data_IF_067514953810
#
_entry.id   IF_067514953810
#
_cell.length_a   1.000
_cell.length_b   1.000
_cell.length_c   1.000
_cell.angle_alpha   90.00
_cell.angle_beta   90.00
_cell.angle_gamma   90.00
#
_symmetry.space_group_name_H-M   'P 1'
#
loop_
_entity.id
_entity.type
_entity.pdbx_description
1 polymer ?
#
# COMPACT_ATOMS: atom_id res chain seq x y z
N UNK A 1 -43.83 18.28 35.37
CA UNK A 1 -43.52 18.81 37.03
C UNK A 1 -41.70 19.47 36.54
N UNK A 2 -41.73 20.47 36.64
CA UNK A 2 -40.58 21.27 36.42
C UNK A 2 -39.50 21.31 37.21
N UNK A 3 -38.25 21.83 37.20
CA UNK A 3 -37.33 22.07 38.40
C UNK A 3 -35.96 21.98 37.39
N UNK A 4 -35.03 22.93 36.67
CA UNK A 4 -34.15 23.89 37.44
C UNK A 4 -32.93 23.75 37.72
N UNK A 5 -32.07 24.17 36.60
CA UNK A 5 -30.66 24.39 36.91
C UNK A 5 -30.60 25.31 38.22
N UNK A 6 -29.26 25.23 38.72
CA UNK A 6 -28.58 26.48 39.00
C UNK A 6 -27.51 26.82 38.08
N UNK A 7 -26.93 28.25 38.06
CA UNK A 7 -25.59 28.88 37.47
C UNK A 7 -24.83 29.11 39.03
N UNK A 8 -23.17 29.60 37.76
CA UNK A 8 -22.36 30.80 38.62
C UNK A 8 -21.74 30.36 39.65
N UNK A 9 -20.60 30.39 39.26
CA UNK A 9 -19.45 31.48 39.39
C UNK A 9 -18.18 31.37 38.85
N UNK A 10 -17.73 32.44 38.08
CA UNK A 10 -16.46 32.97 37.63
C UNK A 10 -15.47 32.99 39.28
N UNK A 11 -14.22 33.20 39.43
CA UNK A 11 -13.40 34.38 39.57
C UNK A 11 -12.01 33.85 39.02
N UNK A 12 -10.76 34.86 38.62
CA UNK A 12 -9.79 35.37 38.17
C UNK A 12 -8.73 34.84 39.70
N UNK A 13 -7.59 34.91 39.19
CA UNK A 13 -6.43 36.16 38.33
C UNK A 13 -5.05 35.69 39.51
N UNK A 14 -4.11 35.52 38.29
CA UNK A 14 -2.59 35.85 37.96
C UNK A 14 -1.73 34.96 38.62
N UNK A 15 -0.96 35.00 37.67
CA UNK A 15 0.80 35.21 38.36
C UNK A 15 2.06 33.76 38.12
N UNK A 16 2.55 33.83 36.51
CA UNK A 16 3.95 34.83 36.00
C UNK A 16 5.17 33.63 36.37
N UNK A 17 5.77 33.82 35.09
CA UNK A 17 7.05 33.42 35.17
C UNK A 17 7.24 31.65 34.70
N UNK A 18 7.76 31.65 33.78
CA UNK A 18 9.02 32.12 32.74
C UNK A 18 9.96 31.07 32.48
N UNK A 19 10.00 29.88 31.09
CA UNK A 19 11.12 29.91 30.61
C UNK A 19 10.78 29.28 29.39
N UNK A 20 11.69 30.25 28.49
CA UNK A 20 11.62 29.86 27.03
C UNK A 20 12.82 28.62 26.80
N UNK A 21 12.71 27.80 25.85
CA UNK A 21 13.31 27.32 25.39
C UNK A 21 12.79 26.70 23.64
N UNK A 22 13.67 27.47 23.03
CA UNK A 22 13.20 27.96 21.29
C UNK A 22 13.89 26.57 20.93
N UNK A 23 13.13 25.72 20.00
CA UNK A 23 12.87 24.58 19.30
C UNK A 23 12.79 25.29 17.30
N UNK A 24 13.78 25.48 16.85
CA UNK A 24 13.83 26.68 15.47
C UNK A 24 13.14 24.95 14.49
N UNK A 25 12.48 25.33 13.90
CA UNK A 25 11.90 24.71 13.04
C UNK A 25 12.45 25.01 11.98
N UNK A 26 13.03 23.94 11.19
CA UNK A 26 14.25 24.51 10.10
C UNK A 26 12.82 24.22 8.71
N UNK A 27 12.45 25.09 8.29
CA UNK A 27 11.68 25.07 7.03
C UNK A 27 12.88 24.99 5.63
N UNK A 28 12.14 24.32 5.37
CA UNK A 28 12.76 23.72 3.94
C UNK A 28 12.20 25.04 2.73
N UNK A 29 12.29 26.11 2.44
CA UNK A 29 12.18 26.93 1.24
C UNK A 29 13.07 26.83 -0.08
N UNK A 30 12.78 26.66 -0.86
CA UNK A 30 13.73 27.13 -1.87
C UNK A 30 14.48 28.43 -2.14
N UNK A 31 15.59 28.34 -1.90
CA UNK A 31 16.62 29.40 -2.39
C UNK A 31 16.54 29.01 -4.36
N UNK A 32 15.94 30.23 -4.64
CA UNK A 32 16.02 31.14 -6.36
C UNK A 32 17.11 31.36 -6.29
N UNK A 33 18.22 31.24 -7.52
CA UNK A 33 19.30 31.67 -7.90
C UNK A 33 19.79 32.99 -7.84
N UNK A 34 18.76 33.83 -7.80
CA UNK A 34 18.81 35.31 -7.88
C UNK A 34 19.32 36.03 -6.33
N UNK A 35 19.27 35.01 -5.22
CA UNK A 35 19.45 35.50 -3.88
C UNK A 35 20.74 35.02 -3.68
N UNK A 36 21.48 34.00 -4.31
CA UNK A 36 22.78 33.31 -4.25
C UNK A 36 23.73 34.83 -4.98
N UNK A 37 23.18 35.46 -5.93
CA UNK A 37 23.94 36.33 -6.64
C UNK A 37 24.17 37.49 -5.77
N UNK A 38 23.07 38.00 -5.27
CA UNK A 38 23.00 39.54 -4.11
C UNK A 38 24.43 39.21 -3.36
N UNK A 39 24.39 38.14 -2.40
CA UNK A 39 24.98 37.68 -1.50
C UNK A 39 26.65 37.88 -1.76
N UNK A 40 26.69 37.44 -2.74
CA UNK A 40 28.42 37.78 -3.88
C UNK A 40 28.72 38.84 -3.86
N UNK A 41 27.54 40.09 -3.99
CA UNK A 41 27.85 41.68 -4.46
C UNK A 41 28.13 42.40 -3.52
N UNK A 42 27.21 42.11 -2.10
CA UNK A 42 27.80 42.75 -0.97
C UNK A 42 29.27 42.22 -0.58
N UNK A 43 29.33 41.00 -0.18
CA UNK A 43 31.03 40.40 0.12
C UNK A 43 32.16 41.24 -0.59
N UNK A 44 32.15 41.94 -1.83
CA UNK A 44 32.82 42.39 -2.75
C UNK A 44 32.58 44.19 -2.31
N UNK A 45 31.29 44.44 -2.36
CA UNK A 45 31.74 45.91 -1.66
C UNK A 45 32.32 46.24 0.01
N UNK A 46 32.40 45.29 0.79
CA UNK A 46 32.83 45.31 2.23
C UNK A 46 34.47 44.88 1.78
N UNK A 47 34.87 44.39 1.13
CA UNK A 47 36.54 44.38 0.73
C UNK A 47 36.83 45.31 -0.08
N UNK A 48 36.34 46.32 -0.33
CA UNK A 48 37.31 47.32 -1.18
C UNK A 48 37.81 48.91 -0.18
N UNK A 49 37.45 48.48 1.04
CA UNK A 49 38.19 49.67 2.15
C UNK A 49 38.88 49.50 3.26
N UNK A 50 39.91 48.59 3.12
CA UNK A 50 41.56 48.57 3.81
C UNK A 50 42.73 48.87 2.63
N UNK A 51 43.19 49.60 2.31
CA UNK A 51 44.24 49.83 1.92
C UNK A 51 45.21 50.14 3.33
N UNK A 52 45.83 48.83 3.35
CA UNK A 52 47.27 48.41 4.07
C UNK A 52 48.22 48.01 3.40
N UNK A 53 49.45 48.91 3.05
CA UNK A 53 50.76 48.13 2.10
C UNK A 53 50.94 46.59 2.72
N UNK A 54 50.41 45.69 1.70
CA UNK A 54 50.90 44.70 1.62
C UNK A 54 52.40 44.47 0.81
N UNK A 55 53.30 43.64 1.50
CA UNK A 55 54.34 43.60 0.99
C UNK A 55 54.23 42.74 -0.26
N UNK A 56 55.16 43.18 -1.49
CA UNK A 56 55.24 42.79 -3.18
C UNK A 56 55.38 41.23 -2.95
N UNK A 57 56.30 40.52 -2.05
CA UNK A 57 56.15 39.12 -1.45
C UNK A 57 55.11 38.28 -1.29
N UNK A 58 54.27 38.68 -0.45
CA UNK A 58 53.04 38.56 0.32
C UNK A 58 51.79 38.11 -0.80
N UNK A 59 51.93 38.99 -1.76
CA UNK A 59 50.72 39.68 -2.87
C UNK A 59 51.61 38.36 -3.86
N UNK A 60 52.53 38.01 -4.52
CA UNK A 60 52.57 37.11 -5.32
C UNK A 60 53.11 35.99 -4.32
N UNK A 61 52.62 35.52 -3.09
CA UNK A 61 52.26 34.32 -2.12
C UNK A 61 51.42 33.90 -2.48
N UNK A 62 50.07 34.86 -2.01
CA UNK A 62 48.55 34.61 -2.29
C UNK A 62 48.40 34.25 -3.66
N UNK A 63 48.18 34.60 -5.06
CA UNK A 63 48.45 34.44 -6.03
C UNK A 63 48.54 33.11 -6.82
N UNK A 64 50.07 32.64 -5.76
CA UNK A 64 50.33 31.25 -5.77
C UNK A 64 49.75 30.21 -5.04
N UNK A 65 48.78 30.53 -4.14
CA UNK A 65 48.55 29.93 -3.41
C UNK A 65 46.70 29.79 -4.06
N UNK A 66 46.49 30.60 -4.27
CA UNK A 66 45.30 30.64 -5.21
C UNK A 66 45.17 29.95 -6.18
N UNK A 67 46.38 30.13 -7.41
CA UNK A 67 46.59 28.99 -7.86
C UNK A 67 46.44 27.66 -8.14
N UNK A 68 47.66 27.42 -6.63
CA UNK A 68 47.44 25.75 -6.47
C UNK A 68 46.26 25.49 -6.12
N UNK A 69 45.16 25.99 -5.33
CA UNK A 69 43.77 25.42 -4.65
C UNK A 69 43.15 25.81 -6.15
N UNK A 70 43.06 26.51 -7.05
CA UNK A 70 42.14 26.34 -8.14
C UNK A 70 42.65 25.00 -8.81
N UNK A 71 43.89 24.66 -8.90
CA UNK A 71 44.27 23.40 -9.86
C UNK A 71 43.99 21.96 -9.11
N UNK A 72 44.01 22.53 -7.98
CA UNK A 72 43.97 20.97 -6.94
C UNK A 72 42.10 20.97 -7.07
N UNK A 73 41.75 21.84 -6.45
CA UNK A 73 39.86 21.95 -6.75
C UNK A 73 39.56 21.35 -8.59
N UNK A 74 40.03 21.98 -9.47
CA UNK A 74 39.86 21.20 -10.09
C UNK A 74 40.07 19.71 -10.82
N UNK A 75 41.35 19.60 -10.29
CA UNK A 75 41.59 17.93 -10.11
C UNK A 75 40.80 17.23 -9.17
N UNK A 76 40.42 17.43 -8.42
CA UNK A 76 39.37 16.93 -7.55
C UNK A 76 37.81 17.29 -8.25
N UNK A 77 37.35 18.04 -8.72
CA UNK A 77 36.00 18.43 -9.98
C UNK A 77 35.94 17.14 -10.76
N UNK A 78 37.21 16.96 -11.47
CA UNK A 78 37.14 16.07 -12.39
C UNK A 78 37.29 14.67 -11.88
N UNK A 79 37.80 14.48 -10.79
CA UNK A 79 38.33 13.29 -10.14
C UNK A 79 36.73 12.50 -9.74
N UNK A 80 35.69 13.46 -9.20
CA UNK A 80 34.62 13.37 -8.84
C UNK A 80 33.70 13.16 -9.64
N UNK A 81 33.66 13.78 -10.72
CA UNK A 81 32.80 14.05 -12.51
C UNK A 81 33.14 12.46 -13.06
N UNK A 82 34.51 11.68 -12.80
CA UNK A 82 34.55 10.50 -13.43
C UNK A 82 34.10 9.10 -12.33
N UNK A 83 34.33 9.39 -11.60
CA UNK A 83 33.41 8.46 -10.51
C UNK A 83 32.10 8.60 -10.93
N UNK A 84 31.40 9.70 -10.74
CA UNK A 84 29.73 10.15 -10.92
C UNK A 84 29.34 9.19 -12.14
N UNK A 85 30.26 9.24 -13.10
CA UNK A 85 29.69 8.79 -14.44
C UNK A 85 30.41 7.23 -14.88
N UNK A 86 30.94 6.72 -14.11
CA UNK A 86 31.27 5.51 -13.85
C UNK A 86 30.57 4.53 -13.30
N UNK A 87 29.86 5.59 -11.79
CA UNK A 87 28.45 4.88 -10.68
C UNK A 87 27.62 4.72 -11.88
N UNK A 88 27.10 6.08 -12.63
CA UNK A 88 25.66 6.04 -13.72
C UNK A 88 26.55 4.89 -14.67
N UNK A 89 27.47 5.04 -15.26
CA UNK A 89 28.00 4.01 -16.52
C UNK A 89 27.36 2.77 -15.44
N UNK A 90 27.65 2.03 -14.69
CA UNK A 90 27.17 0.98 -13.81
C UNK A 90 26.01 0.73 -13.45
N UNK A 91 25.65 1.70 -13.00
CA UNK A 91 23.87 1.60 -12.89
C UNK A 91 23.00 1.54 -13.90
N UNK A 92 23.32 1.87 -14.98
CA UNK A 92 23.12 2.02 -16.10
C UNK A 92 23.19 0.34 -16.94
N UNK A 93 24.57 -0.06 -16.86
CA UNK A 93 24.46 -1.34 -17.23
C UNK A 93 23.90 -2.67 -16.60
N UNK A 94 23.80 -1.66 -14.99
CA UNK A 94 22.91 -2.95 -14.05
C UNK A 94 21.42 -3.19 -14.62
N UNK A 95 20.85 -1.54 -14.76
CA UNK A 95 19.34 -0.98 -15.16
C UNK A 95 19.43 -2.59 -16.92
N UNK A 96 20.00 -2.26 -17.51
CA UNK A 96 20.55 -3.02 -18.67
C UNK A 96 20.76 -4.50 -18.65
N UNK A 97 20.91 -5.11 -17.62
CA UNK A 97 21.40 -6.63 -16.86
C UNK A 97 19.86 -6.88 -16.29
N UNK A 98 18.62 -6.99 -16.85
CA UNK A 98 17.34 -7.67 -15.97
C UNK A 98 17.04 -8.99 -16.69
N UNK A 99 17.32 -10.01 -16.15
CA UNK A 99 17.06 -11.42 -16.68
C UNK A 99 16.07 -10.91 -16.89
N UNK A 100 15.52 -12.32 -17.53
CA UNK A 100 14.29 -12.78 -18.08
C UNK A 100 13.80 -13.46 -16.20
N UNK A 101 12.53 -12.68 -15.75
CA UNK A 101 11.94 -13.05 -14.65
C UNK A 101 11.21 -14.37 -15.20
N UNK A 102 11.04 -15.34 -13.57
CA UNK A 102 11.24 -16.87 -13.67
C UNK A 102 9.57 -16.82 -13.90
N UNK A 103 8.34 -15.76 -13.56
CA UNK A 103 7.09 -15.64 -14.38
C UNK A 103 6.75 -15.88 -15.81
N UNK A 104 8.04 -15.38 -16.20
CA UNK A 104 7.89 -14.60 -18.27
C UNK A 104 8.22 -16.08 -18.94
N UNK A 105 7.48 -16.71 -19.44
CA UNK A 105 7.13 -17.22 -20.60
C UNK A 105 8.11 -16.83 -21.98
N UNK A 106 8.42 -18.09 -22.85
CA UNK A 106 9.54 -17.96 -23.53
C UNK A 106 8.68 -17.18 -24.27
N UNK A 107 7.54 -17.47 -24.79
CA UNK A 107 6.41 -16.86 -25.86
C UNK A 107 6.13 -15.45 -25.41
N UNK A 108 6.24 -15.09 -23.97
CA UNK A 108 5.71 -13.82 -23.67
C UNK A 108 7.20 -12.99 -23.86
N UNK A 109 8.12 -13.38 -23.65
CA UNK A 109 9.34 -12.59 -24.29
C UNK A 109 9.82 -12.14 -25.85
N UNK A 110 9.33 -13.20 -26.62
CA UNK A 110 9.58 -12.91 -27.93
C UNK A 110 8.32 -11.82 -28.31
N UNK A 111 7.32 -11.60 -27.50
CA UNK A 111 6.52 -10.55 -28.35
C UNK A 111 7.12 -9.20 -28.50
N UNK A 112 6.96 -9.03 -29.78
CA UNK A 112 8.21 -7.66 -30.30
C UNK A 112 7.22 -5.84 -29.57
N UNK A 113 5.71 -6.38 -29.51
CA UNK A 113 4.85 -4.79 -29.06
C UNK A 113 5.15 -5.07 -27.32
N UNK A 114 5.34 -3.85 -27.19
CA UNK A 114 6.13 -4.12 -25.67
C UNK A 114 4.95 -3.80 -25.05
N UNK A 115 3.67 -3.41 -25.35
CA UNK A 115 2.30 -3.07 -24.82
C UNK A 115 1.70 -4.54 -24.48
N UNK A 116 1.69 -5.24 -25.78
CA UNK A 116 1.19 -7.06 -25.79
C UNK A 116 2.29 -7.49 -24.83
N UNK A 117 3.20 -7.27 -24.95
CA UNK A 117 4.23 -7.91 -23.97
C UNK A 117 4.53 -7.58 -22.63
N UNK A 118 3.84 -6.48 -21.99
CA UNK A 118 3.34 -6.32 -21.17
C UNK A 118 2.33 -6.66 -19.99
N UNK A 119 1.04 -6.85 -20.99
CA UNK A 119 0.00 -7.47 -20.73
C UNK A 119 -0.03 -8.91 -20.44
N UNK A 120 0.76 -9.45 -21.53
CA UNK A 120 0.87 -10.91 -21.50
C UNK A 120 2.10 -11.49 -20.39
N UNK A 121 2.67 -10.79 -19.70
CA UNK A 121 3.48 -10.69 -18.05
C UNK A 121 2.69 -10.91 -17.21
N UNK A 122 1.96 -9.79 -17.66
CA UNK A 122 0.90 -9.51 -15.97
C UNK A 122 0.00 -10.96 -16.02
N UNK A 123 -0.40 -11.51 -17.23
CA UNK A 123 -1.11 -12.51 -17.25
C UNK A 123 -0.17 -13.65 -17.10
N UNK A 124 0.85 -13.93 -17.22
CA UNK A 124 2.26 -14.63 -16.64
C UNK A 124 2.20 -14.86 -15.10
N UNK A 125 2.67 -13.66 -14.92
CA UNK A 125 2.33 -13.34 -13.47
C UNK A 125 1.46 -13.61 -12.82
N UNK A 126 0.39 -13.69 -12.52
CA UNK A 126 -1.11 -14.11 -12.21
C UNK A 126 -1.17 -15.23 -12.16
N UNK A 127 -0.96 -15.84 -12.83
CA UNK A 127 -0.79 -17.42 -13.10
C UNK A 127 0.11 -18.34 -12.39
N UNK A 128 1.63 -17.77 -12.89
CA UNK A 128 2.78 -18.00 -11.72
C UNK A 128 2.53 -17.86 -10.26
N UNK A 129 1.65 -17.27 -9.77
CA UNK A 129 1.71 -16.85 -8.23
C UNK A 129 0.13 -17.46 -7.99
N UNK A 130 -0.64 -17.95 -8.55
CA UNK A 130 -1.93 -18.59 -8.25
C UNK A 130 -1.94 -19.88 -7.84
N UNK A 131 -2.12 -20.13 -6.50
CA UNK A 131 -2.22 -21.30 -6.01
C UNK A 131 -2.35 -22.41 -6.34
N UNK A 132 -1.67 -23.84 -7.14
CA UNK A 132 -1.75 -24.91 -7.78
C UNK A 132 -1.36 -25.66 -7.27
N UNK A 133 -1.52 -26.76 -7.94
CA UNK A 133 -1.61 -28.68 -7.79
C UNK A 133 -0.97 -28.70 -5.98
N UNK A 134 0.04 -28.75 -5.88
CA UNK A 134 0.86 -29.16 -4.25
C UNK A 134 0.40 -27.33 -3.52
N UNK A 135 0.61 -26.28 -4.12
CA UNK A 135 0.74 -25.08 -3.26
C UNK A 135 -1.10 -25.17 -2.89
N UNK A 136 -1.78 -25.52 -3.44
CA UNK A 136 -3.63 -25.32 -3.34
C UNK A 136 -3.87 -26.47 -2.34
N UNK A 137 -3.28 -27.84 -2.71
CA UNK A 137 -3.66 -29.11 -2.15
C UNK A 137 -3.03 -28.68 -0.43
N UNK A 138 -2.25 -28.25 0.06
CA UNK A 138 -1.80 -27.69 1.16
C UNK A 138 -2.89 -26.76 2.19
N UNK A 139 -3.43 -26.10 1.62
CA UNK A 139 -4.06 -25.06 1.82
C UNK A 139 -5.49 -26.19 2.20
N UNK A 140 -6.33 -26.49 1.46
CA UNK A 140 -7.03 -27.74 1.55
C UNK A 140 -6.86 -28.60 2.78
N UNK A 141 -5.45 -29.14 3.30
CA UNK A 141 -4.97 -30.48 4.05
C UNK A 141 -5.22 -29.50 4.92
N UNK A 142 -4.98 -28.04 5.34
CA UNK A 142 -4.73 -26.98 6.23
C UNK A 142 -6.54 -26.97 7.06
N UNK A 143 -7.72 -26.78 5.91
CA UNK A 143 -8.67 -26.31 6.34
C UNK A 143 -9.31 -27.49 6.76
N UNK A 144 -9.04 -28.91 6.48
CA UNK A 144 -9.69 -30.08 6.49
C UNK A 144 -9.21 -30.48 8.27
N UNK A 145 -8.18 -30.57 8.26
CA UNK A 145 -7.14 -30.59 9.49
C UNK A 145 -7.84 -29.45 10.61
N UNK A 146 -8.17 -28.51 10.23
CA UNK A 146 -8.81 -27.21 11.39
C UNK A 146 -10.44 -27.80 11.71
N UNK A 147 -11.39 -27.91 10.74
CA UNK A 147 -12.29 -28.43 10.60
C UNK A 147 -12.46 -29.40 11.33
N UNK A 148 -11.69 -30.78 11.30
CA UNK A 148 -12.14 -31.51 12.21
C UNK A 148 -11.48 -32.06 14.03
N UNK A 149 -11.00 -31.06 14.14
CA UNK A 149 -10.00 -30.61 15.53
C UNK A 149 -11.10 -30.09 16.10
N UNK A 150 -11.96 -28.78 15.05
CA UNK A 150 -12.97 -28.01 15.89
C UNK A 150 -14.27 -29.28 16.07
N UNK A 151 -14.49 -29.68 15.15
CA UNK A 151 -15.76 -30.34 15.67
C UNK A 151 -15.63 -32.10 16.85
N UNK A 152 -14.10 -32.37 16.93
CA UNK A 152 -14.01 -33.06 17.92
C UNK A 152 -13.71 -32.59 18.85
N UNK A 153 -13.49 -31.08 19.09
CA UNK A 153 -13.37 -30.26 20.23
C UNK A 153 -15.09 -29.95 21.04
N UNK A 154 -15.59 -29.71 19.78
CA UNK A 154 -16.91 -29.50 20.19
C UNK A 154 -18.05 -29.11 18.96
N UNK A 155 -19.17 -30.35 18.78
CA UNK A 155 -19.46 -30.27 17.69
C UNK A 155 -20.61 -29.17 17.12
N UNK A 156 -20.99 -28.13 18.32
CA UNK A 156 -21.54 -27.20 18.23
C UNK A 156 -20.69 -25.59 17.41
N UNK A 157 -19.79 -25.86 16.97
CA UNK A 157 -19.04 -25.26 16.41
C UNK A 157 -18.86 -25.43 14.92
N UNK A 158 -18.63 -24.40 14.03
CA UNK A 158 -18.82 -24.42 12.58
C UNK A 158 -17.57 -23.84 12.23
N UNK A 159 -16.57 -24.29 11.32
CA UNK A 159 -15.91 -23.68 10.46
C UNK A 159 -15.98 -22.90 9.34
N UNK A 160 -15.83 -21.93 9.53
CA UNK A 160 -16.33 -20.96 8.06
C UNK A 160 -15.39 -20.33 7.49
N UNK A 161 -15.11 -20.15 5.83
CA UNK A 161 -13.97 -19.53 5.50
C UNK A 161 -14.54 -18.35 4.45
N UNK A 162 -13.78 -17.04 4.77
CA UNK A 162 -13.90 -15.93 4.41
C UNK A 162 -12.48 -15.52 3.74
N UNK A 163 -12.61 -14.31 3.41
CA UNK A 163 -11.59 -13.40 3.07
C UNK A 163 -10.78 -14.14 1.42
N UNK A 164 -9.70 -13.62 1.13
CA UNK A 164 -8.64 -14.03 -0.47
C UNK A 164 -9.24 -15.32 -0.85
N UNK A 165 -8.87 -16.62 0.45
CA UNK A 165 -9.11 -17.94 -0.39
C UNK A 165 -10.56 -18.03 -0.91
N UNK A 166 -11.26 -17.92 0.08
CA UNK A 166 -12.75 -17.80 -0.66
C UNK A 166 -13.43 -17.25 -1.42
N UNK A 167 -12.87 -15.99 -1.68
CA UNK A 167 -13.03 -14.93 -2.65
C UNK A 167 -12.40 -15.69 -3.89
N UNK A 168 -11.58 -16.59 -4.04
CA UNK A 168 -10.56 -16.77 -5.28
C UNK A 168 -9.37 -15.76 -5.67
N UNK A 169 -9.25 -15.05 -4.41
CA UNK A 169 -7.93 -13.87 -4.67
C UNK A 169 -6.91 -14.08 -4.17
N UNK A 170 -7.16 -15.29 -3.68
CA UNK A 170 -5.42 -15.64 -2.75
C UNK A 170 -4.56 -15.44 -3.65
N UNK A 171 -3.35 -15.52 -3.24
CA UNK A 171 -2.24 -15.75 -4.23
C UNK A 171 -1.10 -16.81 -3.09
N UNK A 172 0.09 -17.84 -3.95
CA UNK A 172 0.68 -18.38 -3.24
C UNK A 172 1.39 -17.85 -1.44
N UNK A 173 1.19 -16.27 -1.12
CA UNK A 173 1.62 -15.61 -0.38
C UNK A 173 0.83 -14.69 0.53
N UNK A 174 -0.77 -15.58 0.46
CA UNK A 174 -2.12 -15.12 1.85
C UNK A 174 -2.21 -16.36 2.38
N UNK A 175 -2.49 -15.74 3.53
CA UNK A 175 -3.05 -16.18 4.44
C UNK A 175 -4.43 -17.14 4.21
N UNK A 176 -5.03 -18.23 5.06
CA UNK A 176 -6.66 -18.58 4.93
C UNK A 176 -6.61 -18.03 6.27
N UNK A 177 -8.30 -17.26 6.20
CA UNK A 177 -8.86 -16.65 6.84
C UNK A 177 -10.13 -17.47 7.64
N UNK A 178 -10.19 -17.98 8.58
CA UNK A 178 -11.70 -18.56 9.33
C UNK A 178 -12.02 -18.00 10.54
N UNK A 179 -13.44 -18.01 10.38
CA UNK A 179 -14.53 -18.16 11.56
C UNK A 179 -14.90 -18.84 12.13
N UNK A 180 -14.71 -18.99 13.03
CA UNK A 180 -15.52 -19.97 14.15
C UNK A 180 -17.10 -19.27 14.34
N UNK A 181 -17.66 -20.36 13.99
CA UNK A 181 -19.22 -19.78 14.45
C UNK A 181 -19.90 -20.80 15.63
N UNK A 182 -20.57 -20.16 16.39
CA UNK A 182 -21.47 -20.91 17.98
C UNK A 182 -22.52 -20.94 17.49
N UNK A 183 -23.04 -22.32 17.10
CA UNK A 183 -24.73 -22.14 16.03
C UNK A 183 -25.66 -22.62 17.50
N UNK A 184 -25.02 -22.38 18.71
CA UNK A 184 -25.65 -22.66 20.13
C UNK A 184 -26.09 -21.84 20.63
N UNK A 185 -25.06 -20.64 20.38
CA UNK A 185 -25.64 -18.92 21.13
C UNK A 185 -25.46 -18.94 22.19
N UNK A 186 -24.66 -20.09 22.94
CA UNK A 186 -24.45 -19.76 24.26
C UNK A 186 -23.15 -19.19 24.67
N UNK A 187 -22.14 -18.98 23.58
CA UNK A 187 -20.38 -18.60 23.99
C UNK A 187 -20.72 -17.21 24.01
N UNK A 188 -20.72 -16.10 25.45
CA UNK A 188 -20.80 -15.49 25.85
C UNK A 188 -19.71 -14.68 25.95
N UNK A 189 -18.33 -15.25 26.64
CA UNK A 189 -17.29 -15.32 25.87
C UNK A 189 -16.26 -15.87 24.92
N UNK A 190 -16.18 -15.02 23.66
CA UNK A 190 -15.18 -14.61 22.86
C UNK A 190 -13.92 -15.12 23.11
N UNK A 191 -13.73 -14.31 23.91
CA UNK A 191 -11.56 -13.96 24.30
C UNK A 191 -11.61 -15.16 25.09
N UNK A 192 -12.58 -15.42 25.73
CA UNK A 192 -12.10 -16.67 26.49
C UNK A 192 -12.16 -18.17 25.98
N UNK A 193 -13.06 -18.31 24.61
CA UNK A 193 -13.65 -18.96 23.78
C UNK A 193 -11.99 -19.40 23.15
N UNK A 194 -11.52 -18.77 22.16
CA UNK A 194 -10.32 -18.03 21.26
C UNK A 194 -8.93 -18.33 21.86
N UNK A 195 -9.03 -18.32 23.42
CA UNK A 195 -8.19 -18.79 24.21
C UNK A 195 -7.82 -20.30 24.18
N UNK A 196 -8.79 -20.86 24.84
CA UNK A 196 -9.22 -22.68 24.73
C UNK A 196 -9.12 -23.26 23.28
N UNK A 197 -9.50 -22.29 22.12
CA UNK A 197 -8.81 -23.22 20.72
C UNK A 197 -7.25 -23.05 21.35
N UNK A 198 -7.06 -22.06 21.04
CA UNK A 198 -5.80 -21.80 21.30
C UNK A 198 -4.68 -23.21 21.78
N UNK A 199 -5.08 -23.88 23.05
CA UNK A 199 -4.51 -24.59 23.86
C UNK A 199 -4.70 -25.65 22.32
N UNK A 200 -6.05 -26.44 22.32
CA UNK A 200 -6.81 -27.00 21.77
C UNK A 200 -6.16 -27.16 20.31
N UNK A 201 -5.74 -26.08 19.70
CA UNK A 201 -4.67 -26.30 18.14
C UNK A 201 -3.75 -26.89 18.76
N UNK A 202 -3.05 -26.07 19.59
CA UNK A 202 -1.64 -26.53 20.12
C UNK A 202 -1.29 -27.87 20.21
N UNK A 203 -2.34 -28.63 21.16
CA UNK A 203 -2.28 -29.85 21.92
C UNK A 203 -2.36 -30.81 20.63
N UNK A 204 -3.37 -30.74 19.66
CA UNK A 204 -3.74 -31.06 18.57
C UNK A 204 -2.39 -31.31 17.47
N UNK A 205 -1.36 -30.52 17.51
CA UNK A 205 -0.01 -30.14 16.41
C UNK A 205 -0.48 -29.30 15.58
N UNK A 206 -1.58 -28.57 15.85
CA UNK A 206 -1.84 -28.16 14.42
C UNK A 206 -1.12 -26.59 14.42
N UNK A 207 -0.84 -26.05 14.72
CA UNK A 207 -0.19 -24.96 15.16
C UNK A 207 0.75 -25.10 15.86
N UNK A 208 2.31 -24.60 15.94
CA UNK A 208 3.27 -24.26 17.38
C UNK A 208 3.53 -23.36 18.06
N UNK A 209 3.32 -21.79 16.72
CA UNK A 209 3.57 -20.68 16.52
C UNK A 209 2.45 -19.65 16.63
N UNK A 210 1.12 -20.58 17.36
CA UNK A 210 -0.29 -19.82 17.10
C UNK A 210 -0.22 -18.59 18.44
N UNK A 211 -0.61 -17.58 18.05
CA UNK A 211 -0.62 -16.24 18.99
C UNK A 211 -2.01 -15.89 19.11
N UNK A 212 -2.19 -15.34 19.83
CA UNK A 212 -3.57 -14.59 20.21
C UNK A 212 -3.41 -12.98 20.53
N UNK A 213 -4.06 -12.23 19.00
CA UNK A 213 -3.90 -11.07 19.11
C UNK A 213 -5.39 -9.79 19.75
N UNK A 214 -4.88 -9.55 20.39
CA UNK A 214 -5.96 -8.46 21.40
C UNK A 214 -5.91 -7.67 20.74
N UNK A 215 -7.20 -7.33 19.72
CA UNK A 215 -7.34 -6.27 18.87
C UNK A 215 -8.80 -5.92 18.75
N UNK A 216 -9.62 -4.96 18.50
CA UNK A 216 -11.18 -4.57 18.29
C UNK A 216 -11.60 -5.83 18.07
N UNK A 217 -11.21 -6.72 16.79
CA UNK A 217 -11.80 -7.92 16.43
C UNK A 217 -10.26 -8.87 16.72
N UNK A 218 -10.90 -9.59 17.94
CA UNK A 218 -9.76 -10.86 18.67
C UNK A 218 -9.75 -12.01 17.46
N UNK A 219 -8.03 -12.08 17.57
CA UNK A 219 -7.81 -13.18 16.42
C UNK A 219 -6.48 -14.03 16.87
N UNK A 220 -7.19 -15.57 16.38
CA UNK A 220 -5.41 -16.30 17.00
C UNK A 220 -4.98 -16.07 15.13
N UNK A 221 -3.45 -16.07 15.26
CA UNK A 221 -2.82 -15.94 14.24
C UNK A 221 -1.45 -17.01 14.57
N UNK A 222 -1.54 -17.56 13.25
CA UNK A 222 -0.09 -18.91 13.47
C UNK A 222 -0.01 -19.27 11.73
N UNK A 223 1.11 -20.53 11.90
CA UNK A 223 1.25 -20.79 10.35
C UNK A 223 1.21 -22.49 11.02
N UNK A 224 0.64 -23.25 10.41
CA UNK A 224 0.14 -24.44 10.50
C UNK A 224 1.20 -25.72 10.35
N UNK A 225 1.98 -26.33 11.36
CA UNK A 225 3.06 -26.75 11.43
C UNK A 225 3.23 -27.87 10.68
N UNK A 226 2.45 -28.53 9.61
CA UNK A 226 2.48 -29.37 8.71
C UNK A 226 2.81 -29.09 7.41
N UNK A 227 1.85 -28.20 7.38
CA UNK A 227 1.65 -27.68 6.06
C UNK A 227 2.31 -25.86 5.42
N UNK A 228 2.74 -25.54 6.30
CA UNK A 228 3.40 -24.17 6.59
C UNK A 228 2.64 -22.78 5.87
N UNK A 229 0.99 -23.19 5.82
CA UNK A 229 0.18 -22.00 5.23
C UNK A 229 -0.01 -21.72 6.74
N UNK A 230 0.22 -19.97 6.55
CA UNK A 230 -0.34 -19.07 7.44
C UNK A 230 -1.80 -19.33 7.35
N UNK A 231 -2.40 -18.78 8.76
CA UNK A 231 -3.79 -18.81 8.53
C UNK A 231 -3.78 -17.64 10.30
N UNK A 232 -5.29 -16.81 9.97
CA UNK A 232 -5.86 -16.11 10.98
C UNK A 232 -7.62 -16.40 11.45
N UNK A 233 -7.46 -16.98 13.02
CA UNK A 233 -8.90 -17.50 13.35
C UNK A 233 -9.71 -16.47 14.03
N UNK A 234 -10.58 -16.11 13.38
CA UNK A 234 -11.86 -15.41 14.56
C UNK A 234 -12.90 -15.98 14.93
N UNK A 235 -13.58 -15.36 15.65
CA UNK A 235 -15.34 -15.79 16.65
C UNK A 235 -16.19 -15.56 15.99
N UNK A 236 -16.82 -15.68 15.47
CA UNK A 236 -18.80 -15.30 15.32
C UNK A 236 -18.65 -13.55 14.57
N UNK A 237 -17.85 -14.07 13.28
CA UNK A 237 -17.67 -13.07 12.36
C UNK A 237 -18.59 -13.45 10.82
N UNK A 238 -19.68 -13.54 11.08
CA UNK A 238 -20.82 -13.65 9.83
C UNK A 238 -20.97 -12.83 8.89
N UNK A 239 -20.23 -11.14 9.38
CA UNK A 239 -20.50 -10.42 8.23
C UNK A 239 -19.30 -10.75 7.47
N UNK A 240 -17.71 -10.79 7.62
CA UNK A 240 -16.84 -10.97 6.82
C UNK A 240 -17.15 -12.25 5.72
N UNK A 241 -17.89 -13.27 6.35
CA UNK A 241 -18.48 -14.17 5.09
C UNK A 241 -19.20 -13.72 4.39
N UNK A 242 -20.37 -12.93 4.58
CA UNK A 242 -21.73 -12.14 4.17
C UNK A 242 -20.92 -11.35 2.52
N UNK A 243 -20.00 -10.52 3.45
CA UNK A 243 -19.17 -9.75 2.36
C UNK A 243 -18.05 -10.62 1.36
N UNK A 244 -17.53 -11.68 1.88
CA UNK A 244 -17.04 -12.54 0.51
C UNK A 244 -17.82 -13.15 -0.31
N UNK A 245 -18.96 -13.29 -0.22
CA UNK A 245 -19.79 -14.37 -0.97
C UNK A 245 -20.46 -13.33 -2.01
N UNK A 246 -20.50 -11.86 -1.59
CA UNK A 246 -20.91 -10.99 -2.31
C UNK A 246 -19.50 -10.57 -3.57
N UNK A 247 -18.66 -10.59 -2.81
CA UNK A 247 -17.53 -10.36 -3.96
C UNK A 247 -17.08 -11.56 -4.47
N UNK A 248 -17.05 -12.76 -3.75
CA UNK A 248 -16.78 -14.09 -4.70
C UNK A 248 -18.13 -13.80 -6.07
N UNK A 249 -19.02 -13.40 -6.16
CA UNK A 249 -20.04 -13.52 -7.06
C UNK A 249 -19.37 -12.56 -7.66
N UNK A 250 -19.48 -11.09 -7.69
CA UNK A 250 -18.92 -10.28 -8.61
C UNK A 250 -17.41 -10.56 -9.39
N UNK A 251 -16.30 -11.29 -8.73
CA UNK A 251 -15.18 -11.57 -9.14
C UNK A 251 -15.42 -12.56 -10.06
N UNK A 252 -16.37 -13.81 -9.87
CA UNK A 252 -17.08 -14.77 -10.73
C UNK A 252 -17.51 -14.22 -12.32
N UNK A 253 -18.46 -13.20 -12.00
CA UNK A 253 -19.35 -12.23 -13.25
C UNK A 253 -18.24 -11.70 -14.18
N UNK A 254 -16.86 -10.92 -13.36
CA UNK A 254 -16.13 -10.21 -14.25
C UNK A 254 -14.86 -10.43 -13.67
N UNK A 255 -14.07 -11.43 -14.20
CA UNK A 255 -12.52 -12.26 -13.87
C UNK A 255 -11.76 -10.75 -14.44
N UNK A 256 -11.86 -9.87 -14.92
CA UNK A 256 -11.05 -8.68 -14.89
C UNK A 256 -10.60 -7.78 -13.83
N UNK A 257 -11.54 -8.07 -12.51
CA UNK A 257 -11.66 -7.59 -11.32
C UNK A 257 -10.67 -8.64 -10.47
N UNK A 258 -11.17 -9.26 -10.62
CA UNK A 258 -10.06 -10.39 -9.92
C UNK A 258 -8.71 -10.35 -10.55
N UNK A 259 -8.33 -10.17 -11.67
CA UNK A 259 -6.40 -10.20 -12.17
C UNK A 259 -6.36 -8.51 -11.27
N UNK A 260 -7.20 -7.59 -11.55
CA UNK A 260 -6.73 -6.21 -11.26
C UNK A 260 -6.24 -6.30 -9.51
N UNK A 261 -7.45 -6.77 -8.60
CA UNK A 261 -6.72 -7.30 -7.31
C UNK A 261 -6.03 -8.09 -7.02
N UNK A 262 -5.57 -9.29 -7.84
CA UNK A 262 -4.20 -9.80 -7.59
C UNK A 262 -3.22 -9.04 -7.69
N UNK A 263 -2.72 -8.25 -9.09
CA UNK A 263 -1.63 -7.25 -8.84
C UNK A 263 -1.87 -6.26 -8.15
N UNK A 264 -3.01 -5.80 -7.88
CA UNK A 264 -3.12 -4.42 -6.78
C UNK A 264 -2.72 -4.60 -5.32
N UNK A 265 -2.69 -5.90 -5.16
CA UNK A 265 -2.70 -6.12 -3.48
C UNK A 265 -1.07 -6.81 -3.78
N UNK A 266 -0.20 -7.36 -4.66
CA UNK A 266 1.31 -7.33 -4.66
C UNK A 266 1.71 -6.39 -4.48
N UNK A 267 1.52 -5.15 -5.50
CA UNK A 267 1.92 -3.86 -5.45
C UNK A 267 1.88 -3.16 -4.03
N UNK A 268 0.53 -3.44 -3.75
CA UNK A 268 0.44 -2.43 -1.87
C UNK A 268 1.40 -3.07 -0.77
N UNK A 269 1.46 -4.61 -1.13
CA UNK A 269 2.50 -5.38 0.09
C UNK A 269 3.72 -4.78 -0.26
N UNK A 270 4.68 -5.08 -1.52
CA UNK A 270 5.78 -4.74 -1.72
C UNK A 270 6.34 -2.89 -1.16
N UNK A 271 5.35 -2.71 -1.19
CA UNK A 271 5.08 -1.49 -0.61
C UNK A 271 4.77 -0.77 0.57
N UNK A 272 4.97 -1.68 1.28
CA UNK A 272 4.61 -1.83 2.75
C UNK A 272 3.04 -0.89 3.12
N UNK A 273 2.28 -1.26 1.90
CA UNK A 273 0.92 -0.01 1.89
C UNK A 273 -0.42 -1.08 2.24
N UNK A 274 -0.46 -2.43 2.46
CA UNK A 274 -1.08 -2.91 2.66
C UNK A 274 -2.03 -3.10 4.02
N UNK A 275 -1.29 -2.84 4.68
CA UNK A 275 -2.01 -3.43 6.59
C UNK A 275 -2.69 -2.05 7.26
N UNK A 276 -3.61 -2.62 7.41
CA UNK A 276 -4.95 -1.80 7.76
C UNK A 276 -4.48 -0.72 9.05
N UNK A 277 -4.11 -1.71 10.71
CA UNK A 277 -3.25 -1.34 10.86
C UNK A 277 -2.42 0.07 11.23
N UNK A 278 -1.25 -0.14 10.05
CA UNK A 278 -0.37 1.21 9.71
C UNK A 278 -1.12 2.29 8.64
N UNK A 279 -2.27 2.30 8.58
CA UNK A 279 -3.13 3.32 7.60
C UNK A 279 -3.24 2.50 5.98
N UNK A 280 -2.27 1.40 6.16
CA UNK A 280 -2.75 0.85 4.58
C UNK A 280 -3.87 0.52 3.86
N UNK A 281 -3.91 0.11 2.77
CA UNK A 281 -5.20 0.06 2.04
C UNK A 281 -5.43 -1.49 2.43
N UNK A 282 -6.99 -1.92 3.30
CA UNK A 282 -7.11 -3.03 3.25
C UNK A 282 -7.89 -3.39 1.70
N UNK A 283 -7.70 -5.20 1.87
CA UNK A 283 -7.82 -6.28 0.16
C UNK A 283 -9.71 -5.83 0.30
N UNK A 284 -10.45 -5.27 1.28
CA UNK A 284 -11.85 -4.64 1.26
C UNK A 284 -11.99 -3.63 0.32
N UNK A 285 -11.25 -2.47 1.06
CA UNK A 285 -11.10 -1.56 0.36
C UNK A 285 -10.49 -1.13 -1.23
N UNK A 286 -9.54 -1.84 -1.60
CA UNK A 286 -9.13 -2.32 -2.62
C UNK A 286 -10.27 -2.95 -3.74
N UNK A 287 -11.20 -3.67 -3.33
CA UNK A 287 -12.16 -4.39 -4.33
C UNK A 287 -13.20 -3.58 -4.57
N UNK A 288 -13.43 -2.45 -3.40
CA UNK A 288 -14.52 -1.74 -3.54
C UNK A 288 -13.85 -0.09 -4.69
N UNK A 289 -13.04 0.03 -4.31
CA UNK A 289 -12.20 0.71 -5.51
C UNK A 289 -12.14 0.25 -7.20
N UNK A 290 -11.35 -1.28 -7.22
CA UNK A 290 -11.75 -1.76 -8.50
C UNK A 290 -12.95 -2.15 -9.36
N UNK A 291 -13.93 -2.70 -8.10
CA UNK A 291 -15.09 -2.53 -8.71
C UNK A 291 -15.68 -1.04 -8.83
N UNK A 292 -15.75 -0.02 -8.43
CA UNK A 292 -16.55 0.91 -8.64
C UNK A 292 -15.80 1.63 -9.95
N UNK A 293 -14.53 1.24 -10.27
CA UNK A 293 -13.33 1.86 -11.05
C UNK A 293 -14.55 1.03 -12.39
N UNK A 294 -14.50 -0.16 -12.54
CA UNK A 294 -15.05 -1.23 -13.28
C UNK A 294 -16.58 -0.80 -13.31
N UNK A 295 -17.13 -0.71 -12.67
CA UNK A 295 -19.15 -0.10 -12.79
C UNK A 295 -19.02 1.42 -13.84
N UNK A 296 -17.88 2.45 -13.23
CA UNK A 296 -17.41 3.78 -14.32
C UNK A 296 -17.40 3.47 -15.54
N UNK A 297 -16.58 2.96 -16.06
CA UNK A 297 -15.65 2.79 -17.32
C UNK A 297 -16.23 1.14 -17.67
N UNK A 298 -17.22 0.84 -17.59
CA UNK A 298 -17.69 -0.52 -18.01
C UNK A 298 -18.19 -0.69 -19.56
N UNK A 299 -18.95 0.18 -20.12
CA UNK A 299 -18.71 0.68 -21.73
C UNK A 299 -17.83 0.87 -22.51
N UNK A 300 -16.56 1.14 -21.64
CA UNK A 300 -15.20 1.34 -22.60
C UNK A 300 -14.69 0.69 -22.35
N UNK A 301 -14.28 -0.30 -21.05
CA UNK A 301 -13.90 -1.72 -20.89
C UNK A 301 -13.95 -2.89 -21.72
N UNK A 302 -15.62 -2.76 -22.16
CA UNK A 302 -16.38 -3.75 -23.38
C UNK A 302 -16.14 -5.15 -22.39
N UNK A 303 -16.11 -6.16 -23.11
CA UNK A 303 -16.12 -7.45 -22.81
C UNK A 303 -14.76 -7.96 -22.72
N UNK A 304 -13.65 -6.99 -23.24
CA UNK A 304 -12.33 -7.69 -23.34
C UNK A 304 -11.85 -8.14 -22.15
N UNK A 305 -11.59 -8.80 -21.17
CA UNK A 305 -11.40 -9.46 -19.93
C UNK A 305 -9.72 -9.73 -20.21
N UNK A 306 -9.07 -9.93 -21.27
CA UNK A 306 -7.92 -9.93 -21.41
C UNK A 306 -6.57 -8.63 -21.71
N UNK A 307 -7.16 -7.76 -21.71
CA UNK A 307 -6.07 -6.66 -21.13
C UNK A 307 -6.56 -5.87 -20.38
N UNK A 308 -5.81 -6.57 -19.15
CA UNK A 308 -5.44 -6.17 -17.91
C UNK A 308 -4.62 -4.83 -17.80
N UNK A 309 -3.83 -4.74 -18.76
CA UNK A 309 -2.97 -3.84 -18.58
C UNK A 309 -3.89 -2.03 -18.90
N UNK A 310 -4.41 -2.52 -19.63
CA UNK A 310 -5.46 -0.96 -19.87
C UNK A 310 -6.56 -0.63 -18.75
N UNK A 311 -6.80 -1.65 -17.86
CA UNK A 311 -7.87 -1.47 -16.59
C UNK A 311 -6.53 -0.96 -15.81
N UNK A 312 -5.20 -1.72 -15.38
CA UNK A 312 -4.31 -1.08 -14.56
C UNK A 312 -4.05 0.15 -14.92
N UNK A 313 -3.87 0.33 -15.62
CA UNK A 313 -3.24 2.14 -16.59
C UNK A 313 -4.32 2.98 -16.23
N UNK A 314 -5.82 2.72 -16.52
CA UNK A 314 -6.93 3.15 -16.12
C UNK A 314 -7.16 3.78 -14.79
N UNK A 315 -6.67 2.71 -13.13
CA UNK A 315 -6.94 2.56 -12.87
C UNK A 315 -5.99 3.62 -11.75
N UNK A 316 -4.83 3.38 -12.03
CA UNK A 316 -3.84 4.30 -11.40
C UNK A 316 -4.11 5.16 -11.80
N UNK A 317 -4.61 5.62 -13.27
CA UNK A 317 -4.49 7.22 -13.86
C UNK A 317 -5.73 7.79 -12.97
N UNK A 318 -6.92 7.53 -12.53
CA UNK A 318 -7.99 7.77 -12.59
C UNK A 318 -7.79 8.00 -10.60
N UNK A 319 -7.35 6.66 -9.89
CA UNK A 319 -7.28 7.22 -8.38
C UNK A 319 -5.72 7.80 -8.28
N UNK A 320 -4.47 7.97 -9.32
CA UNK A 320 -3.61 8.46 -8.97
C UNK A 320 -3.59 10.12 -9.27
N UNK A 321 -4.67 10.83 -10.21
CA UNK A 321 -4.62 12.04 -10.68
C UNK A 321 -5.57 12.35 -10.99
N UNK A 322 -7.04 11.69 -10.72
CA UNK A 322 -8.15 12.62 -11.70
C UNK A 322 -9.70 12.86 -10.13
N UNK A 323 -8.85 11.81 -9.06
CA UNK A 323 -10.12 12.11 -8.28
C UNK A 323 -9.55 12.70 -7.02
N UNK A 324 -9.98 13.52 -6.52
CA UNK A 324 -9.28 14.40 -4.78
C UNK A 324 -10.32 13.59 -3.87
N UNK A 325 -9.83 12.76 -3.16
CA UNK A 325 -10.43 12.13 -2.05
C UNK A 325 -10.24 12.80 -0.60
N UNK A 326 -9.55 14.19 -0.89
CA UNK A 326 -9.49 15.32 -0.22
C UNK A 326 -10.87 15.76 0.51
N UNK A 327 -11.64 15.83 -0.46
CA UNK A 327 -12.86 16.28 -0.54
C UNK A 327 -14.58 15.50 -1.03
N UNK A 328 -13.97 14.44 -1.82
CA UNK A 328 -14.88 13.51 -2.40
C UNK A 328 -15.00 11.98 -2.06
N UNK A 329 -15.74 11.76 -1.92
CA UNK A 329 -16.25 10.01 -1.72
C UNK A 329 -16.96 9.81 -2.31
N UNK A 330 -16.96 8.16 -2.93
CA UNK A 330 -17.39 7.37 -3.52
C UNK A 330 -18.69 6.69 -3.21
N UNK A 331 -19.89 6.11 -3.86
CA UNK A 331 -21.13 5.47 -3.47
C UNK A 331 -21.74 4.72 -4.76
N UNK A 332 -22.45 3.91 -4.38
CA UNK A 332 -23.56 3.35 -5.60
C UNK A 332 -25.15 3.99 -5.12
N UNK A 333 -25.34 4.73 -6.24
CA UNK A 333 -27.26 5.12 -6.40
C UNK A 333 -27.49 3.98 -6.13
N UNK A 334 -29.24 4.13 -6.48
CA UNK A 334 -29.76 3.29 -6.63
C UNK A 334 -30.15 2.49 -8.05
N UNK A 335 -29.47 2.64 -9.25
CA UNK A 335 -29.21 1.84 -10.33
C UNK A 335 -28.11 1.34 -9.99
N UNK A 336 -27.51 1.43 -8.80
CA UNK A 336 -25.82 0.77 -9.13
C UNK A 336 -25.06 1.10 -9.75
N UNK A 337 -25.26 2.44 -10.10
CA UNK A 337 -24.02 3.42 -10.85
C UNK A 337 -23.35 4.06 -9.56
N UNK A 338 -22.41 3.94 -9.71
CA UNK A 338 -20.86 5.24 -9.03
C UNK A 338 -21.23 6.52 -9.46
N UNK A 339 -21.80 7.16 -7.82
CA UNK A 339 -21.62 8.40 -7.64
C UNK A 339 -20.56 9.12 -6.72
N UNK A 340 -20.05 10.11 -6.92
CA UNK A 340 -19.41 11.01 -6.63
C UNK A 340 -20.44 12.14 -5.36
N UNK A 341 -19.63 11.95 -4.60
CA UNK A 341 -20.42 13.42 -3.24
C UNK A 341 -19.47 13.41 -2.98
N UNK A 342 -19.66 14.88 -2.11
CA UNK A 342 -18.90 15.68 -1.30
C UNK A 342 -18.74 15.25 0.11
N UNK A 343 -17.71 14.88 0.95
CA UNK A 343 -17.74 14.45 2.16
C UNK A 343 -18.23 14.97 3.21
N UNK A 344 -17.96 16.23 2.92
CA UNK A 344 -18.45 17.41 4.40
C UNK A 344 -19.72 17.66 4.10
N UNK A 345 -20.69 17.33 3.21
CA UNK A 345 -22.24 17.82 2.69
C UNK A 345 -23.07 16.29 3.19
N UNK A 346 -22.45 15.81 3.34
CA UNK A 346 -23.21 14.27 2.99
C UNK A 346 -22.69 13.74 4.78
N UNK A 347 -23.70 13.93 5.48
CA UNK A 347 -23.78 13.91 7.02
C UNK A 347 -23.93 12.08 7.27
N UNK A 348 -24.29 11.16 6.31
CA UNK A 348 -24.07 10.32 6.68
C UNK A 348 -23.56 9.17 6.90
N UNK A 349 -22.29 9.50 6.25
CA UNK A 349 -20.74 8.63 6.47
C UNK A 349 -20.00 9.35 7.56
N UNK A 350 -19.90 8.25 8.42
CA UNK A 350 -18.68 8.68 9.59
C UNK A 350 -17.19 8.71 9.32
N UNK A 351 -16.20 9.45 9.36
CA UNK A 351 -14.94 9.40 9.59
C UNK A 351 -14.59 10.29 7.99
N UNK A 352 -14.48 11.45 7.34
CA UNK A 352 -14.45 12.05 6.63
C UNK A 352 -12.66 12.65 6.28
N UNK A 353 -11.93 12.29 6.85
CA UNK A 353 -10.36 12.55 6.91
C UNK A 353 -10.07 11.35 5.98
N UNK A 354 -10.43 10.33 5.93
CA UNK A 354 -9.99 9.19 5.43
C UNK A 354 -10.44 9.26 3.65
N UNK A 355 -10.17 8.29 2.81
CA UNK A 355 -10.66 7.99 1.83
C UNK A 355 -12.12 7.35 2.39
N UNK A 356 -13.58 8.14 1.67
CA UNK A 356 -15.05 7.63 1.62
C UNK A 356 -15.06 6.81 0.97
N UNK A 357 -15.33 5.59 1.10
CA UNK A 357 -15.64 4.52 -0.20
C UNK A 357 -17.38 3.73 0.55
N UNK A 358 -18.05 3.87 -0.41
CA UNK A 358 -18.77 2.97 0.93
C UNK A 358 -19.36 1.88 0.70
N UNK A 359 -19.46 1.21 1.62
CA UNK A 359 -19.57 -0.26 1.22
C UNK A 359 -20.55 -1.24 0.28
N UNK A 360 -20.84 -1.52 -0.38
CA UNK A 360 -21.66 -2.21 -1.47
C UNK A 360 -22.58 -3.13 -0.48
N UNK A 361 -22.07 -3.77 0.33
CA UNK A 361 -23.47 -4.49 1.40
C UNK A 361 -23.78 -3.98 2.25
N UNK A 362 -23.18 -2.84 2.90
CA UNK A 362 -23.65 -1.85 4.11
C UNK A 362 -23.84 -0.38 3.75
N UNK A 363 -24.58 0.24 3.22
CA UNK A 363 -24.73 1.84 3.06
C UNK A 363 -24.41 2.24 4.44
N UNK A 364 -24.26 3.44 4.11
CA UNK A 364 -23.74 4.26 4.73
C UNK A 364 -22.17 3.71 6.12
N UNK A 365 -21.97 2.45 5.66
CA UNK A 365 -20.28 2.24 6.61
C UNK A 365 -19.14 2.53 5.41
N UNK A 366 -18.31 3.37 5.36
CA UNK A 366 -17.25 3.34 5.03
C UNK A 366 -16.50 2.55 5.05
N UNK A 367 -15.75 1.79 3.99
CA UNK A 367 -15.01 0.45 3.81
C UNK A 367 -13.31 0.87 4.01
N UNK A 368 -13.01 2.28 3.60
CA UNK A 368 -12.21 3.35 3.86
C UNK A 368 -11.77 3.82 5.44
N UNK A 369 -12.28 3.94 6.30
CA UNK A 369 -12.27 4.29 7.60
C UNK A 369 -11.14 3.72 7.75
N UNK A 370 -10.43 2.83 7.98
CA UNK A 370 -8.68 2.73 8.45
C UNK A 370 -7.75 3.34 7.24
N UNK A 371 -7.67 3.77 6.57
CA UNK A 371 -6.86 3.71 5.01
C UNK A 371 -6.55 5.66 5.30
N UNK A 372 -5.31 5.78 6.67
CA UNK A 372 -5.27 6.91 7.16
C UNK A 372 -3.92 7.01 6.03
N UNK A 373 -3.06 6.46 5.81
CA UNK A 373 -2.36 6.75 4.80
C UNK A 373 -2.60 6.62 3.34
N UNK A 374 -3.68 7.30 3.24
CA UNK A 374 -4.04 6.75 1.62
C UNK A 374 -2.90 7.85 0.46
N UNK A 375 -2.63 9.49 1.06
CA UNK A 375 -1.84 9.73 0.55
C UNK A 375 -0.77 9.17 -0.22
N UNK A 376 -0.10 8.27 0.64
CA UNK A 376 1.06 7.62 0.18
C UNK A 376 0.15 6.99 -1.30
N UNK A 377 -0.23 6.03 -0.78
CA UNK A 377 -1.15 5.22 -1.59
C UNK A 377 -1.78 5.57 -2.99
N UNK A 378 -2.07 7.04 -3.13
CA UNK A 378 -2.61 7.57 -4.47
C UNK A 378 -0.83 8.25 -5.26
N UNK A 379 0.18 8.60 -4.12
CA UNK A 379 1.04 8.49 -4.62
C UNK A 379 1.94 7.47 -5.43
N UNK A 380 1.56 6.46 -4.75
CA UNK A 380 2.04 5.40 -5.84
C UNK A 380 1.81 5.45 -6.73
N UNK A 381 -0.33 4.70 -6.60
CA UNK A 381 -0.19 4.67 -8.26
C UNK A 381 -0.35 5.55 -9.17
N UNK A 382 0.06 7.15 -8.73
CA UNK A 382 0.31 8.21 -9.44
C UNK A 382 1.59 7.79 -10.10
N UNK A 383 3.38 7.29 -9.36
CA UNK A 383 4.12 6.96 -10.09
C UNK A 383 4.56 5.80 -10.43
N UNK A 384 3.48 4.42 -10.23
CA UNK A 384 3.42 3.37 -10.55
C UNK A 384 2.82 3.55 -12.55
N UNK A 385 1.82 4.74 -12.94
CA UNK A 385 1.73 5.26 -13.72
C UNK A 385 2.70 5.39 -14.78
N UNK A 386 3.22 6.58 -14.30
CA UNK A 386 4.48 7.00 -14.85
C UNK A 386 5.43 6.22 -15.33
N UNK A 387 5.80 5.09 -14.37
CA UNK A 387 6.90 4.09 -14.58
C UNK A 387 6.71 3.18 -15.35
N UNK A 388 4.93 2.96 -15.52
CA UNK A 388 4.96 1.89 -16.79
C UNK A 388 4.95 2.44 -18.26
N UNK A 389 4.61 3.99 -18.10
CA UNK A 389 4.73 4.78 -19.51
C UNK A 389 6.14 4.82 -20.12
N UNK A 390 6.88 5.22 -19.01
CA UNK A 390 8.39 4.95 -19.17
C UNK A 390 8.74 3.97 -19.86
N UNK A 391 8.59 2.81 -18.94
CA UNK A 391 9.29 1.76 -19.53
C UNK A 391 9.02 0.81 -20.67
N UNK A 392 7.24 1.33 -20.99
CA UNK A 392 7.12 1.03 -22.20
C UNK A 392 7.71 2.09 -23.87
N UNK A 393 7.98 3.33 -23.30
CA UNK A 393 8.96 3.89 -24.06
C UNK A 393 10.26 3.79 -24.07
N UNK A 394 10.83 2.79 -23.06
CA UNK A 394 12.29 2.23 -22.93
C UNK A 394 12.42 1.23 -23.73
N UNK A 395 11.57 0.30 -24.06
CA UNK A 395 10.92 -0.88 -24.87
C UNK A 395 11.21 -2.28 -23.51
N UNK A 396 11.25 -1.84 -22.76
CA UNK A 396 11.77 -2.74 -21.27
C UNK A 396 11.71 -4.68 -21.76
N UNK A 397 12.35 -5.07 -21.11
CA UNK A 397 11.73 -6.52 -21.18
C UNK A 397 10.54 -7.19 -20.03
N UNK A 398 10.57 -6.52 -18.59
CA UNK A 398 9.89 -6.74 -18.04
C UNK A 398 9.46 -5.57 -17.01
N UNK A 399 8.00 -5.61 -17.20
CA UNK A 399 7.13 -4.01 -16.15
C UNK A 399 7.13 -4.52 -14.65
N UNK A 400 6.90 -5.96 -14.47
CA UNK A 400 6.82 -6.28 -13.26
C UNK A 400 7.88 -5.90 -12.39
N UNK A 401 9.43 -6.75 -13.11
CA UNK A 401 10.38 -6.93 -12.12
C UNK A 401 11.22 -5.47 -11.98
N UNK A 402 10.60 -4.20 -13.22
CA UNK A 402 10.96 -3.01 -12.66
C UNK A 402 10.21 -2.77 -12.09
N UNK A 403 9.52 -2.43 -11.57
CA UNK A 403 8.48 -2.38 -10.45
C UNK A 403 9.10 -2.92 -9.03
N UNK A 404 9.70 -4.91 -9.16
CA UNK A 404 9.73 -4.91 -7.54
C UNK A 404 9.26 -6.54 -7.52
N UNK A 405 8.34 -6.90 -8.21
CA UNK A 405 7.02 -7.98 -8.03
C UNK A 405 8.47 -8.99 -7.86
N UNK A 406 7.77 -10.03 -6.86
CA UNK A 406 8.23 -10.82 -5.87
C UNK A 406 8.74 -12.06 -6.83
N UNK A 407 9.75 -13.00 -6.86
CA UNK A 407 9.63 -14.12 -7.34
C UNK A 407 9.03 -14.96 -6.38
N UNK A 408 8.44 -16.41 -6.64
CA UNK A 408 9.10 -17.32 -5.40
C UNK A 408 10.36 -17.69 -5.21
N UNK A 409 11.00 -17.70 -3.69
CA UNK A 409 12.28 -18.31 -3.17
C UNK A 409 11.80 -20.17 -2.83
#
# INVERSE_FOLDING_TARGET
>A
MVKKCPKTNKVNENSSLGNSSHSKNIDSSSISDSDSLNIIKEDKERRNNTNLDINPKKKKIRKKLKKIKRTNMGKLIQKLKGKINSYYSRLNEMKNFNPKPKWMKEETEKIEDVYMRFNQEILDYINYITPKGWTYAKREITIDKLKNIIKSYNPNLNVILFGSFYQNTSTIFSDIDFSIIDNSSHISNEIGELRNLMKVLKHNGFSRDIEFINAKIPILKGTNSFTGIKFDISFNRLKGYEDSLIIKKIIEEHPIIRKAIIILKILLKINNLNESFHGGMSSFLLFHLVYFLYLTFADEIGNNNDNILDFLLLFFKFYGTKINFDILGMRLNEDNKVKLFYKYIDYNMNNYDNICVENINNKHVNAGQKCFNYQSILSLFKNTYIEIMEEKERNSLSILNNLGFPTQS
#
